data_IF_262519298031
#
_entry.id   IF_262519298031
#
_cell.length_a   1.000
_cell.length_b   1.000
_cell.length_c   1.000
_cell.angle_alpha   90.00
_cell.angle_beta   90.00
_cell.angle_gamma   90.00
#
_symmetry.space_group_name_H-M   'P 1'
#
loop_
_entity.id
_entity.type
_entity.pdbx_description
1 polymer ?
#
# COMPACT_ATOMS: atom_id res chain seq x y z
N UNK A 1 -37.46 22.19 -48.57
CA UNK A 1 -36.94 21.07 -48.34
C UNK A 1 -35.23 21.50 -47.54
N UNK A 2 -34.43 22.42 -46.40
CA UNK A 2 -33.41 22.51 -46.30
C UNK A 2 -33.21 22.78 -44.62
N UNK A 3 -33.12 22.04 -44.03
CA UNK A 3 -32.73 21.43 -42.88
C UNK A 3 -32.45 20.38 -41.84
N UNK A 4 -31.05 19.90 -42.26
CA UNK A 4 -30.60 18.61 -41.93
C UNK A 4 -28.96 19.07 -41.89
N UNK A 5 -28.31 19.92 -41.75
CA UNK A 5 -26.71 20.09 -42.09
C UNK A 5 -26.30 20.75 -40.85
N UNK A 6 -27.04 20.61 -39.61
CA UNK A 6 -26.79 21.69 -38.51
C UNK A 6 -26.71 20.86 -36.97
N UNK A 7 -26.51 19.62 -36.86
CA UNK A 7 -26.40 18.43 -36.02
C UNK A 7 -25.20 17.82 -36.30
N UNK A 8 -25.20 17.18 -36.89
CA UNK A 8 -23.49 16.72 -36.96
C UNK A 8 -22.09 17.77 -37.12
N UNK A 9 -22.34 18.70 -37.12
CA UNK A 9 -21.42 20.16 -36.75
C UNK A 9 -21.12 20.02 -35.36
N UNK A 10 -22.77 19.92 -34.76
CA UNK A 10 -22.47 20.41 -33.30
C UNK A 10 -21.80 19.07 -32.49
N UNK A 11 -21.99 17.51 -32.64
CA UNK A 11 -21.81 16.63 -32.33
C UNK A 11 -20.43 16.68 -32.64
N UNK A 12 -19.81 16.87 -33.52
CA UNK A 12 -17.79 17.41 -33.79
C UNK A 12 -17.44 18.54 -32.82
N UNK A 13 -17.78 19.41 -32.73
CA UNK A 13 -17.57 20.34 -32.01
C UNK A 13 -17.90 20.07 -30.65
N UNK A 14 -18.95 19.72 -30.16
CA UNK A 14 -18.74 19.01 -28.50
C UNK A 14 -18.17 17.80 -28.53
N UNK A 15 -17.38 17.64 -29.51
CA UNK A 15 -16.59 16.01 -29.10
C UNK A 15 -14.98 16.84 -28.95
N UNK A 16 -15.05 17.99 -29.83
CA UNK A 16 -13.50 18.77 -29.75
C UNK A 16 -13.78 19.39 -28.35
N UNK A 17 -14.42 20.06 -28.05
CA UNK A 17 -14.30 20.69 -26.57
C UNK A 17 -14.48 19.80 -25.47
N UNK A 18 -15.22 18.64 -25.80
CA UNK A 18 -14.70 17.58 -24.42
C UNK A 18 -13.06 17.12 -24.27
N UNK A 19 -13.05 17.11 -25.66
CA UNK A 19 -11.34 16.70 -25.45
C UNK A 19 -10.20 17.78 -25.41
N UNK A 20 -10.84 19.46 -25.41
CA UNK A 20 -10.20 20.81 -25.13
C UNK A 20 -9.92 21.20 -23.61
N UNK A 21 -11.04 20.24 -23.25
CA UNK A 21 -11.05 20.36 -21.75
C UNK A 21 -9.57 19.72 -20.89
N UNK A 22 -8.94 18.69 -21.45
CA UNK A 22 -7.40 17.91 -21.01
C UNK A 22 -6.80 19.13 -21.09
N UNK A 23 -6.11 19.59 -20.00
CA UNK A 23 -5.86 20.81 -19.68
C UNK A 23 -4.14 20.22 -19.91
N UNK A 24 -3.47 20.86 -20.77
CA UNK A 24 -1.98 20.82 -21.31
C UNK A 24 -1.11 21.11 -20.43
N UNK A 25 -1.60 21.81 -19.22
CA UNK A 25 -0.99 21.85 -17.69
C UNK A 25 -0.31 21.17 -16.80
N UNK A 26 -1.01 20.02 -16.86
CA UNK A 26 -0.87 19.00 -16.30
C UNK A 26 0.27 17.76 -16.81
N UNK A 27 1.11 17.81 -17.64
CA UNK A 27 2.01 17.22 -17.91
C UNK A 27 2.85 17.24 -16.55
N UNK A 28 3.30 16.01 -16.38
CA UNK A 28 3.97 15.48 -15.19
C UNK A 28 5.32 16.32 -15.52
N UNK A 29 6.10 17.45 -14.58
CA UNK A 29 7.56 18.08 -14.82
C UNK A 29 8.07 16.94 -14.45
N UNK A 30 9.38 17.44 -14.36
CA UNK A 30 10.56 16.68 -14.51
C UNK A 30 10.75 16.09 -12.92
N UNK A 31 10.45 16.82 -11.94
CA UNK A 31 10.63 16.52 -10.74
C UNK A 31 9.52 15.85 -10.50
N UNK A 32 8.14 16.11 -10.69
CA UNK A 32 7.15 15.25 -10.64
C UNK A 32 7.73 13.49 -10.93
N UNK A 33 7.77 13.48 -12.08
CA UNK A 33 8.73 12.60 -12.54
C UNK A 33 9.86 11.25 -11.98
N UNK A 34 10.45 12.69 -11.02
CA UNK A 34 11.71 11.67 -10.04
C UNK A 34 10.82 11.87 -8.78
N UNK A 35 10.16 12.77 -8.22
CA UNK A 35 9.48 11.99 -6.92
C UNK A 35 8.81 10.72 -6.88
N UNK A 36 8.05 10.45 -8.09
CA UNK A 36 7.30 9.40 -8.49
C UNK A 36 7.95 8.12 -8.61
N UNK A 37 9.26 8.34 -9.27
CA UNK A 37 10.75 7.17 -9.56
C UNK A 37 11.27 7.09 -7.90
N UNK A 38 11.11 8.27 -7.09
CA UNK A 38 11.57 8.00 -5.89
C UNK A 38 10.43 7.05 -4.66
N UNK A 39 9.36 7.13 -4.86
CA UNK A 39 8.12 6.42 -4.43
C UNK A 39 8.12 4.82 -5.04
N UNK A 40 8.63 4.74 -6.21
CA UNK A 40 8.41 3.49 -7.02
C UNK A 40 9.48 2.53 -6.23
N UNK A 41 10.59 2.96 -6.15
CA UNK A 41 11.91 2.57 -5.52
C UNK A 41 11.42 2.17 -3.92
N UNK A 42 10.82 3.30 -2.96
CA UNK A 42 10.32 2.85 -1.72
C UNK A 42 9.23 1.44 -1.70
N UNK A 43 8.42 1.79 -2.51
CA UNK A 43 7.63 0.92 -2.79
C UNK A 43 7.65 -0.84 -2.65
N UNK A 44 8.53 -0.62 -3.98
CA UNK A 44 9.25 -1.93 -4.71
C UNK A 44 10.00 -2.61 -3.41
N UNK A 45 10.41 -1.95 -2.85
CA UNK A 45 12.06 -2.20 -1.31
C UNK A 45 10.61 -3.06 -0.67
N UNK A 46 9.74 -2.01 -0.02
CA UNK A 46 8.43 -2.88 0.76
C UNK A 46 7.95 -4.16 0.37
N UNK A 47 7.90 -3.89 -0.98
CA UNK A 47 6.94 -5.33 -1.39
C UNK A 47 8.00 -6.54 -1.75
N UNK A 48 8.84 -6.11 -1.96
CA UNK A 48 10.06 -7.05 -1.61
C UNK A 48 10.69 -7.73 -0.29
N UNK A 49 10.54 -7.26 0.86
CA UNK A 49 10.48 -7.12 1.64
C UNK A 49 9.81 -8.00 2.87
N UNK A 50 8.29 -7.63 2.43
CA UNK A 50 6.83 -8.48 2.68
C UNK A 50 7.24 -9.64 1.68
N UNK A 51 7.89 -10.22 0.63
CA UNK A 51 8.04 -11.33 -0.31
C UNK A 51 9.29 -11.91 0.49
N UNK A 52 10.23 -11.62 1.03
CA UNK A 52 11.41 -12.01 1.81
C UNK A 52 10.64 -12.57 3.25
N UNK A 53 9.48 -11.57 3.43
CA UNK A 53 9.59 -12.47 5.06
C UNK A 53 8.11 -13.48 4.96
N UNK A 54 7.45 -13.61 3.81
CA UNK A 54 6.66 -14.70 3.55
C UNK A 54 5.74 -13.95 3.23
N UNK A 55 5.12 -12.93 3.95
CA UNK A 55 4.00 -12.28 3.38
C UNK A 55 3.18 -12.31 1.93
N UNK A 56 4.13 -12.37 1.17
CA UNK A 56 3.73 -12.74 0.06
C UNK A 56 4.40 -13.82 -0.81
N UNK A 57 3.78 -14.20 -1.64
CA UNK A 57 4.38 -15.66 -2.51
C UNK A 57 4.46 -15.30 -3.68
N UNK A 58 4.13 -14.22 -4.10
CA UNK A 58 5.00 -12.97 -5.67
C UNK A 58 5.62 -12.48 -5.46
N UNK A 59 6.44 -12.50 -6.46
CA UNK A 59 7.60 -11.25 -6.43
C UNK A 59 6.83 -10.35 -6.59
N UNK A 60 7.28 -9.07 -6.71
CA UNK A 60 6.21 -7.52 -7.26
C UNK A 60 6.87 -6.97 -8.29
N UNK A 61 6.82 -8.02 -9.57
CA UNK A 61 7.16 -7.93 -10.98
C UNK A 61 6.32 -6.87 -11.82
N UNK A 62 5.45 -6.15 -11.31
CA UNK A 62 4.22 -4.77 -11.86
C UNK A 62 5.32 -3.53 -11.21
N UNK A 63 5.18 -3.22 -10.38
CA UNK A 63 5.94 -2.42 -9.63
C UNK A 63 7.48 -2.04 -10.27
N UNK A 64 8.24 -3.32 -10.25
CA UNK A 64 9.61 -3.45 -10.82
C UNK A 64 9.41 -3.23 -12.37
N UNK A 65 8.42 -3.50 -13.51
CA UNK A 65 8.73 -3.12 -14.95
C UNK A 65 8.06 -2.07 -14.99
N UNK A 66 7.32 -0.88 -13.63
CA UNK A 66 6.93 0.15 -14.27
C UNK A 66 8.03 0.93 -13.79
N UNK A 67 8.51 0.84 -12.51
CA UNK A 67 10.11 1.63 -11.87
C UNK A 67 11.09 1.42 -13.33
N UNK A 68 11.32 0.28 -13.86
CA UNK A 68 12.33 0.57 -14.86
C UNK A 68 12.17 0.79 -15.88
N UNK A 69 10.81 1.11 -16.60
CA UNK A 69 10.40 1.94 -17.31
C UNK A 69 10.37 3.58 -17.17
N UNK A 70 10.65 3.99 -15.65
CA UNK A 70 10.39 5.52 -15.61
C UNK A 70 11.85 5.51 -15.63
N UNK A 71 12.67 4.70 -15.09
CA UNK A 71 14.10 5.01 -14.83
C UNK A 71 14.87 5.28 -16.43
N UNK A 72 14.37 3.93 -17.20
CA UNK A 72 14.77 4.49 -18.85
C UNK A 72 14.10 5.55 -19.50
N UNK A 73 13.40 5.93 -19.23
CA UNK A 73 12.77 7.28 -19.73
C UNK A 73 13.18 8.44 -19.36
N UNK A 74 13.78 8.39 -18.37
CA UNK A 74 14.11 9.47 -17.89
C UNK A 74 16.22 9.18 -17.93
N UNK A 75 16.58 8.31 -17.49
CA UNK A 75 18.14 8.03 -18.17
C UNK A 75 17.92 8.57 -19.95
N UNK A 76 16.96 8.61 -20.75
CA UNK A 76 16.99 8.65 -21.66
C UNK A 76 16.48 10.16 -22.40
N UNK A 77 16.66 11.34 -21.20
CA UNK A 77 16.07 12.12 -21.50
C UNK A 77 17.23 13.24 -21.34
N UNK A 78 18.01 13.87 -22.64
CA UNK A 78 19.26 14.92 -22.68
C UNK A 78 18.74 16.21 -22.25
N UNK A 79 17.58 16.43 -21.46
CA UNK A 79 17.24 18.08 -21.53
C UNK A 79 16.83 18.07 -19.67
N UNK A 80 17.37 17.09 -19.15
CA UNK A 80 17.53 17.09 -18.00
C UNK A 80 18.82 18.43 -17.18
N UNK A 81 18.75 19.14 -16.50
CA UNK A 81 19.31 20.17 -15.74
C UNK A 81 20.27 19.71 -14.68
N UNK A 82 21.51 20.37 -14.61
CA UNK A 82 22.51 19.20 -13.35
C UNK A 82 22.00 18.95 -12.10
N UNK A 83 20.89 19.44 -11.53
CA UNK A 83 20.34 18.99 -9.93
C UNK A 83 19.33 17.72 -10.33
N UNK A 84 18.72 17.80 -11.14
CA UNK A 84 17.78 16.58 -11.99
C UNK A 84 19.09 15.47 -12.26
N UNK A 85 19.59 15.69 -13.05
CA UNK A 85 20.52 14.47 -13.65
C UNK A 85 20.75 14.22 -11.90
N UNK A 86 21.68 14.78 -11.32
CA UNK A 86 22.54 14.19 -10.02
C UNK A 86 21.19 13.93 -8.87
N UNK A 87 20.19 14.13 -8.75
CA UNK A 87 18.51 13.41 -7.90
C UNK A 87 18.57 12.21 -9.10
N UNK A 88 18.43 12.19 -10.56
CA UNK A 88 18.15 10.92 -11.31
C UNK A 88 19.26 9.79 -10.95
N UNK A 89 20.61 10.16 -10.69
CA UNK A 89 21.42 9.34 -10.81
C UNK A 89 21.80 8.64 -9.49
N UNK A 90 21.41 9.32 -8.47
CA UNK A 90 21.22 8.82 -6.81
C UNK A 90 20.16 8.18 -6.68
N UNK A 91 18.99 8.36 -7.47
CA UNK A 91 17.82 7.24 -7.61
C UNK A 91 18.01 5.90 -8.28
N UNK A 92 18.54 6.01 -9.16
CA UNK A 92 19.42 4.95 -10.25
C UNK A 92 20.70 4.03 -9.56
N UNK A 93 21.69 4.92 -9.01
CA UNK A 93 22.49 3.78 -7.82
C UNK A 93 21.85 3.02 -6.88
N UNK A 94 20.79 3.59 -5.56
CA UNK A 94 20.05 3.46 -5.11
C UNK A 94 19.00 2.10 -5.34
N UNK A 95 18.54 2.13 -6.38
CA UNK A 95 18.13 1.34 -7.15
C UNK A 95 18.75 -0.41 -7.56
N UNK A 96 20.36 0.08 -8.23
CA UNK A 96 21.05 -1.04 -8.58
C UNK A 96 21.42 -1.64 -7.71
N UNK A 97 21.77 -0.96 -6.29
CA UNK A 97 22.02 -1.62 -4.80
C UNK A 97 21.23 -2.45 -4.49
N UNK A 98 19.81 -1.84 -4.43
CA UNK A 98 18.42 -3.06 -3.98
C UNK A 98 18.34 -4.21 -4.76
N UNK A 99 18.24 -3.74 -6.07
CA UNK A 99 18.48 -4.73 -7.06
C UNK A 99 19.37 -5.90 -7.16
N UNK A 100 20.49 -5.62 -6.83
CA UNK A 100 21.65 -6.88 -6.91
C UNK A 100 21.24 -7.38 -5.32
N UNK A 101 21.24 -6.61 -4.12
CA UNK A 101 20.81 -7.33 -2.74
C UNK A 101 19.68 -7.85 -3.09
N UNK A 102 18.58 -7.89 -4.09
CA UNK A 102 17.50 -8.57 -3.78
C UNK A 102 17.26 -9.94 -4.67
N UNK A 103 18.28 -9.75 -5.41
CA UNK A 103 18.86 -10.85 -6.26
C UNK A 103 19.89 -12.01 -5.84
N UNK A 104 20.94 -11.35 -4.73
CA UNK A 104 21.79 -12.17 -3.91
C UNK A 104 20.90 -12.83 -3.21
N UNK A 105 19.44 -12.86 -2.57
CA UNK A 105 18.93 -13.17 -1.76
C UNK A 105 18.20 -14.38 -1.80
N UNK A 106 17.57 -13.94 -3.55
CA UNK A 106 16.64 -14.77 -4.36
C UNK A 106 17.41 -16.00 -4.26
N UNK A 107 18.61 -15.70 -5.12
CA UNK A 107 20.01 -17.39 -5.33
C UNK A 107 20.29 -17.64 -3.98
N UNK A 108 20.20 -16.75 -2.49
CA UNK A 108 20.61 -17.69 -1.46
C UNK A 108 19.18 -18.85 -1.24
N UNK A 109 18.03 -18.18 -1.14
CA UNK A 109 17.34 -19.11 -0.98
C UNK A 109 16.83 -20.37 -2.08
N UNK A 110 17.21 -19.74 -3.56
CA UNK A 110 17.07 -21.33 -3.99
C UNK A 110 18.30 -22.39 -3.93
N UNK A 111 19.75 -21.41 -3.74
CA UNK A 111 20.91 -22.62 -2.91
C UNK A 111 20.60 -23.11 -1.30
N UNK A 112 19.76 -22.68 -0.79
CA UNK A 112 18.89 -23.14 0.60
C UNK A 112 20.00 -22.92 1.51
N UNK A 113 21.09 -21.64 1.44
CA UNK A 113 21.96 -20.80 2.30
C UNK A 113 20.93 -20.40 2.91
N UNK A 114 19.75 -19.35 3.15
CA UNK A 114 18.63 -19.16 3.79
C UNK A 114 18.10 -19.74 4.94
N UNK A 115 19.03 -20.15 5.99
CA UNK A 115 17.85 -20.96 7.03
C UNK A 115 17.02 -20.35 7.73
N UNK A 116 17.71 -19.27 7.90
CA UNK A 116 16.64 -18.19 8.32
C UNK A 116 15.63 -18.00 7.77
N UNK A 117 15.30 -17.47 6.70
CA UNK A 117 14.30 -17.50 5.40
C UNK A 117 13.40 -18.91 5.85
N UNK A 118 13.93 -20.21 5.40
CA UNK A 118 13.26 -21.45 5.25
C UNK A 118 12.64 -21.67 6.70
N UNK A 119 13.23 -21.06 7.87
CA UNK A 119 12.58 -21.10 9.46
C UNK A 119 11.57 -20.34 9.55
N UNK A 120 11.53 -19.21 8.83
CA UNK A 120 10.01 -18.34 8.62
C UNK A 120 9.34 -18.26 7.45
N UNK A 121 9.78 -19.09 6.82
CA UNK A 121 8.45 -19.85 5.61
C UNK A 121 7.88 -21.59 6.12
N UNK A 122 8.13 -21.77 6.98
CA UNK A 122 7.60 -23.12 7.69
C UNK A 122 7.43 -22.65 8.88
N UNK A 123 7.76 -21.85 9.47
CA UNK A 123 6.49 -21.05 10.62
C UNK A 123 5.27 -20.30 9.83
N UNK A 124 5.82 -19.76 8.82
CA UNK A 124 4.27 -19.29 7.80
C UNK A 124 3.31 -20.42 7.13
N UNK A 125 3.95 -21.02 6.87
CA UNK A 125 3.09 -22.64 6.10
C UNK A 125 1.98 -23.39 7.07
N UNK A 126 2.82 -23.44 8.37
CA UNK A 126 1.89 -23.35 9.52
C UNK A 126 0.67 -22.43 10.27
N UNK A 127 0.87 -21.47 9.61
CA UNK A 127 -0.12 -20.17 9.48
C UNK A 127 -0.32 -19.81 8.56
N UNK A 128 -1.67 -20.09 8.09
CA UNK A 128 -2.69 -20.25 7.02
C UNK A 128 -3.14 -18.46 6.77
N UNK A 129 -3.51 -18.16 5.91
CA UNK A 129 -3.60 -16.84 5.82
C UNK A 129 -4.19 -16.46 6.92
N UNK A 130 -4.34 -15.27 7.28
CA UNK A 130 -4.55 -14.39 8.56
C UNK A 130 -6.32 -14.46 8.50
N UNK A 131 -7.18 -15.04 9.32
CA UNK A 131 -8.39 -15.00 8.81
C UNK A 131 -9.01 -13.99 9.66
N UNK A 132 -9.88 -13.22 8.64
CA UNK A 132 -10.52 -12.24 9.20
C UNK A 132 -10.88 -12.31 10.33
N UNK A 133 -10.73 -11.28 11.42
CA UNK A 133 -11.53 -11.64 12.92
C UNK A 133 -12.54 -10.59 13.00
N UNK A 134 -13.76 -10.59 12.54
CA UNK A 134 -14.71 -10.01 13.60
C UNK A 134 -14.88 -10.16 15.41
N UNK A 135 -14.91 -9.07 15.71
CA UNK A 135 -15.28 -8.97 17.23
C UNK A 135 -16.93 -8.04 17.38
N UNK A 136 -17.56 -8.47 18.03
CA UNK A 136 -19.01 -7.26 18.30
C UNK A 136 -18.43 -7.18 19.63
N UNK A 137 -18.75 -5.80 20.30
CA UNK A 137 -18.34 -5.18 21.39
C UNK A 137 -20.00 -4.63 22.06
N UNK A 138 -20.59 -5.03 23.12
CA UNK A 138 -21.87 -3.86 23.50
C UNK A 138 -21.34 -2.87 24.18
N UNK A 139 -20.41 -2.94 25.07
CA UNK A 139 -20.01 -1.67 25.47
C UNK A 139 -18.10 -1.33 25.82
N UNK A 140 -17.93 -1.26 24.89
CA UNK A 140 -16.16 -1.17 24.59
C UNK A 140 -15.64 -0.59 26.16
N UNK A 141 -16.43 0.36 27.14
CA UNK A 141 -15.33 0.71 28.29
C UNK A 141 -15.47 -0.57 29.17
N UNK A 142 -16.16 -1.62 28.86
CA UNK A 142 -16.64 -2.53 30.39
C UNK A 142 -15.93 -3.83 29.71
N UNK A 143 -16.15 -3.77 28.18
CA UNK A 143 -15.80 -5.38 27.23
C UNK A 143 -13.92 -5.34 26.53
N UNK A 144 -13.19 -5.23 27.97
CA UNK A 144 -11.73 -5.43 27.93
C UNK A 144 -11.28 -6.74 27.12
N UNK A 145 -12.37 -7.72 27.38
CA UNK A 145 -11.77 -8.90 26.84
C UNK A 145 -12.09 -9.28 25.50
N UNK A 146 -13.39 -8.25 24.69
CA UNK A 146 -13.29 -8.42 23.27
C UNK A 146 -12.36 -7.26 22.53
N UNK A 147 -11.79 -5.64 23.64
CA UNK A 147 -11.23 -4.88 23.51
C UNK A 147 -9.57 -5.69 23.32
N UNK A 148 -8.89 -6.92 24.28
CA UNK A 148 -8.31 -7.33 24.15
C UNK A 148 -7.95 -8.35 22.44
N UNK A 149 -8.82 -8.93 23.06
CA UNK A 149 -8.94 -9.42 21.20
C UNK A 149 -9.33 -8.97 20.48
N UNK A 150 -9.23 -7.89 19.95
CA UNK A 150 -9.09 -7.35 18.82
C UNK A 150 -7.78 -6.71 18.81
N UNK A 151 -6.92 -6.77 20.51
CA UNK A 151 -5.73 -6.27 19.88
C UNK A 151 -4.72 -6.83 19.98
N UNK A 152 -4.99 -8.25 20.57
CA UNK A 152 -3.97 -9.60 20.00
C UNK A 152 -4.40 -9.97 18.60
N UNK A 153 -5.80 -9.39 17.88
CA UNK A 153 -5.62 -10.20 16.20
C UNK A 153 -5.24 -9.47 15.15
N UNK A 154 -5.07 -7.61 16.07
CA UNK A 154 -4.63 -6.84 14.88
C UNK A 154 -2.67 -6.98 15.48
N UNK A 155 -2.72 -7.30 15.96
CA UNK A 155 -0.84 -7.44 16.57
C UNK A 155 -0.42 -8.16 15.66
N UNK A 156 -1.07 -9.32 15.87
CA UNK A 156 -0.74 -11.64 14.91
C UNK A 156 -1.11 -10.35 13.75
N UNK A 157 -2.01 -9.93 13.20
CA UNK A 157 -2.20 -9.15 11.72
C UNK A 157 -0.92 -8.40 11.34
N UNK A 158 -0.52 -7.38 12.21
CA UNK A 158 0.84 -6.65 12.03
C UNK A 158 1.98 -7.69 12.00
N UNK A 159 2.24 -8.69 12.83
CA UNK A 159 3.29 -9.68 12.69
C UNK A 159 3.07 -10.47 11.29
N UNK A 160 1.98 -10.63 10.75
CA UNK A 160 2.12 -11.44 9.58
C UNK A 160 2.55 -10.83 8.61
N UNK A 161 1.92 -9.08 8.73
CA UNK A 161 2.50 -8.45 7.79
C UNK A 161 3.89 -7.75 7.47
N UNK A 162 4.94 -8.13 8.77
CA UNK A 162 6.16 -7.46 9.02
C UNK A 162 6.32 -6.10 9.23
N UNK A 163 5.02 -5.74 10.01
CA UNK A 163 5.19 -3.78 10.35
C UNK A 163 5.49 -3.78 12.00
N UNK A 164 5.79 -2.83 11.86
CA UNK A 164 6.45 -2.99 13.53
C UNK A 164 5.28 -2.69 14.52
N UNK A 165 5.26 -3.73 15.17
CA UNK A 165 4.49 -3.69 16.21
C UNK A 165 4.55 -2.94 18.07
N UNK A 166 5.81 -2.34 17.79
CA UNK A 166 6.85 -2.16 19.20
C UNK A 166 5.96 -0.62 19.16
N UNK A 167 4.78 0.01 18.43
CA UNK A 167 4.52 1.82 18.56
C UNK A 167 3.55 1.66 19.21
N UNK A 168 2.57 0.54 19.11
CA UNK A 168 0.85 0.16 19.95
C UNK A 168 0.97 -0.47 20.82
N UNK A 169 1.03 -0.09 21.87
CA UNK A 169 1.01 -0.73 23.62
C UNK A 169 -0.87 -1.03 23.59
N UNK A 170 -0.91 -1.89 24.23
CA UNK A 170 -2.63 -2.03 24.52
C UNK A 170 -3.01 -0.65 25.59
N UNK A 171 -1.99 -0.47 26.13
CA UNK A 171 -2.96 0.93 26.93
C UNK A 171 -3.18 2.30 25.56
N UNK A 172 -2.34 2.51 24.95
CA UNK A 172 -2.51 3.40 23.42
C UNK A 172 -3.55 2.63 22.70
N UNK A 173 -3.52 1.51 22.60
CA UNK A 173 -5.05 0.96 21.85
C UNK A 173 -6.30 1.10 22.39
N UNK A 174 -6.15 0.74 23.52
CA UNK A 174 -7.24 0.96 24.02
C UNK A 174 -7.80 2.46 24.59
N UNK A 175 -7.18 3.37 24.43
CA UNK A 175 -7.05 4.98 24.39
C UNK A 175 -7.75 5.33 23.08
N UNK A 176 -7.18 5.24 21.98
CA UNK A 176 -7.70 4.81 20.61
C UNK A 176 -9.00 4.67 20.12
N UNK A 177 -9.29 3.24 20.61
CA UNK A 177 -10.50 2.88 20.66
C UNK A 177 -11.56 3.56 21.23
N UNK A 178 -11.41 3.68 22.48
CA UNK A 178 -12.59 4.56 23.23
C UNK A 178 -12.94 5.73 22.98
N UNK A 179 -12.11 6.91 22.31
CA UNK A 179 -12.08 7.60 21.22
C UNK A 179 -12.81 7.96 20.27
N UNK A 180 -12.47 6.85 19.34
CA UNK A 180 -13.71 5.88 18.18
C UNK A 180 -14.76 5.58 18.62
N UNK A 181 -14.94 5.40 19.51
CA UNK A 181 -16.22 4.51 19.99
C UNK A 181 -17.22 5.85 20.77
N UNK A 182 -17.00 6.92 21.36
CA UNK A 182 -17.68 8.23 21.54
C UNK A 182 -17.93 8.67 20.37
N UNK A 183 -16.94 9.07 19.73
CA UNK A 183 -17.34 9.55 18.28
C UNK A 183 -17.68 8.79 17.34
N UNK A 184 -18.02 7.50 17.26
CA UNK A 184 -19.03 6.67 16.52
C UNK A 184 -20.63 7.03 17.55
N UNK A 185 -20.50 7.16 18.83
CA UNK A 185 -21.93 6.75 19.46
C UNK A 185 -22.51 8.38 19.58
N UNK A 186 -21.87 9.47 19.41
CA UNK A 186 -22.06 10.95 19.23
C UNK A 186 -23.29 10.61 17.26
N UNK A 187 -22.09 10.38 16.81
CA UNK A 187 -23.12 10.14 15.39
C UNK A 187 -23.64 9.27 15.07
N UNK A 188 -24.03 8.14 15.39
CA UNK A 188 -24.91 7.17 15.05
C UNK A 188 -25.79 6.50 16.04
N UNK A 189 -25.48 6.88 17.29
CA UNK A 189 -26.21 6.71 18.26
C UNK A 189 -26.73 5.33 18.84
N UNK A 190 -25.54 4.22 18.66
CA UNK A 190 -25.36 2.66 18.65
C UNK A 190 -24.59 2.86 20.10
N UNK A 191 -24.81 1.88 21.04
CA UNK A 191 -23.86 1.53 21.85
C UNK A 191 -22.59 -0.04 21.35
N UNK A 192 -23.80 -0.47 20.60
CA UNK A 192 -22.99 -1.57 19.98
C UNK A 192 -22.28 -1.40 18.73
N UNK A 193 -20.58 -1.65 19.27
CA UNK A 193 -19.72 -1.81 17.66
C UNK A 193 -18.92 -3.03 17.45
N UNK A 194 -19.15 -3.05 16.04
CA UNK A 194 -18.59 -4.02 15.26
C UNK A 194 -16.88 -3.60 15.19
N UNK A 195 -15.96 -4.20 15.32
CA UNK A 195 -14.33 -4.25 15.20
C UNK A 195 -14.09 -5.44 13.88
N UNK A 196 -13.49 -4.98 13.16
CA UNK A 196 -12.69 -5.96 11.98
C UNK A 196 -11.21 -5.69 11.47
N UNK A 197 -10.38 -6.61 11.56
CA UNK A 197 -9.20 -6.64 11.58
C UNK A 197 -8.83 -7.65 10.15
N UNK A 198 -8.20 -7.19 9.73
CA UNK A 198 -8.35 -7.79 7.79
C UNK A 198 -7.13 -7.88 7.44
N UNK A 199 -6.33 -8.37 6.37
CA UNK A 199 -4.79 -7.89 5.71
C UNK A 199 -4.87 -7.87 4.62
N UNK A 200 -4.99 -7.06 4.25
CA UNK A 200 -5.26 -6.43 2.38
C UNK A 200 -3.99 -6.22 1.68
N UNK A 201 -4.01 -6.67 0.94
CA UNK A 201 -2.35 -6.12 0.00
C UNK A 201 -1.29 -6.45 1.36
N UNK A 202 -1.30 -7.21 2.16
CA UNK A 202 0.04 -7.01 3.06
C UNK A 202 -0.05 -5.83 3.99
N UNK A 203 -0.59 -5.23 4.10
CA UNK A 203 -1.45 -4.06 5.02
C UNK A 203 -2.49 -4.46 6.26
N UNK A 204 -2.41 -4.38 7.29
CA UNK A 204 -3.22 -4.56 8.57
C UNK A 204 -4.75 -3.38 8.07
N UNK A 205 -5.24 -3.69 7.81
CA UNK A 205 -6.81 -3.16 7.53
C UNK A 205 -7.08 -3.05 9.01
N UNK A 206 -7.90 -2.05 10.21
CA UNK A 206 -8.72 -1.84 10.77
C UNK A 206 -9.68 -0.86 10.75
N UNK A 207 -11.21 -1.75 10.39
CA UNK A 207 -12.73 -1.50 11.01
C UNK A 207 -13.61 -1.19 11.77
N UNK A 208 -14.06 -0.02 12.33
CA UNK A 208 -14.97 -0.04 13.48
C UNK A 208 -16.30 0.35 12.54
N UNK A 209 -17.14 -0.53 13.34
CA UNK A 209 -18.77 0.20 12.74
C UNK A 209 -20.00 0.11 13.82
N UNK A 210 -21.05 0.41 13.71
CA UNK A 210 -21.58 0.36 14.63
C UNK A 210 -22.88 -1.01 14.08
N UNK A 211 -22.91 -1.41 15.04
CA UNK A 211 -23.19 -2.99 15.18
C UNK A 211 -24.91 -2.67 15.20
N UNK A 212 -25.54 -3.13 14.09
CA UNK A 212 -27.41 -3.04 13.88
C UNK A 212 -28.15 -4.03 14.64
#
# INVERSE_FOLDING_TARGET
MASKDNKLSRLAQERRERNKGVNPDNEPTVEDRLARLEEDIRRLKIEYDIYFNGGSKRTPYDTKMRLESHLKRLGDDRTLNFAQRYHYNSLATRYASFREMWRRTMQGREEGRDIAAAARASNHEAAGPFARSEFSCADVRHDVQTVKGVYDALMEAKRSCGEATKDLSFAKFHRLIMEHADGLKEKVGTERLRFSVDVENGHVSFKAKADK
#
